data_IF_973171593213
#
_entry.id   IF_973171593213
#
_cell.length_a   1.000
_cell.length_b   1.000
_cell.length_c   1.000
_cell.angle_alpha   90.00
_cell.angle_beta   90.00
_cell.angle_gamma   90.00
#
_symmetry.space_group_name_H-M   'P 1'
#
loop_
_entity.id
_entity.type
_entity.pdbx_description
1 polymer ?
#
# COMPACT_ATOMS: atom_id res chain seq x y z
N UNK A 1 22.05 57.99 -23.73
CA UNK A 1 21.06 56.81 -24.58
C UNK A 1 21.55 57.48 -26.02
N UNK A 2 22.70 56.93 -26.74
CA UNK A 2 22.86 57.02 -27.78
C UNK A 2 21.30 56.88 -29.04
N UNK A 3 20.71 57.75 -29.97
CA UNK A 3 19.44 57.17 -30.32
C UNK A 3 19.67 56.76 -31.65
N UNK A 4 20.00 55.56 -31.34
CA UNK A 4 20.25 54.56 -32.70
C UNK A 4 18.75 54.39 -33.74
N UNK A 5 18.91 54.57 -35.11
CA UNK A 5 17.67 54.62 -35.10
C UNK A 5 17.48 52.84 -35.62
N UNK A 6 15.86 52.64 -35.93
CA UNK A 6 15.25 51.30 -36.11
C UNK A 6 16.45 50.56 -36.92
N UNK A 7 17.21 50.95 -38.11
CA UNK A 7 17.31 50.41 -38.76
C UNK A 7 18.89 49.74 -38.62
N UNK A 8 19.73 50.83 -37.66
CA UNK A 8 20.94 50.66 -36.82
C UNK A 8 20.63 49.29 -35.75
N UNK A 9 19.58 49.68 -34.86
CA UNK A 9 19.26 48.92 -33.66
C UNK A 9 18.76 47.29 -34.25
N UNK A 10 17.89 47.56 -35.89
CA UNK A 10 17.82 45.74 -36.40
C UNK A 10 19.21 45.18 -37.19
N UNK A 11 19.92 46.06 -37.65
CA UNK A 11 21.35 45.45 -37.83
C UNK A 11 22.38 45.15 -37.05
N UNK A 12 21.90 45.63 -35.56
CA UNK A 12 23.14 45.56 -34.50
C UNK A 12 22.33 44.22 -33.73
N UNK A 13 21.08 44.05 -33.34
CA UNK A 13 20.62 42.76 -33.00
C UNK A 13 20.31 42.07 -33.78
N UNK A 14 20.48 42.08 -35.50
CA UNK A 14 20.37 40.79 -36.23
C UNK A 14 19.00 40.23 -36.49
N UNK A 15 18.20 41.61 -35.96
CA UNK A 15 16.43 41.39 -36.61
C UNK A 15 15.94 42.11 -37.55
N UNK A 16 14.80 41.66 -37.94
CA UNK A 16 13.97 42.89 -39.19
C UNK A 16 13.53 44.17 -38.56
N UNK A 17 13.27 44.89 -38.87
CA UNK A 17 13.29 46.22 -38.56
C UNK A 17 11.90 46.58 -38.30
N UNK A 18 10.87 45.58 -38.85
CA UNK A 18 9.67 45.58 -38.09
C UNK A 18 9.45 45.14 -36.62
N UNK A 19 10.00 44.11 -36.41
CA UNK A 19 10.23 43.23 -35.43
C UNK A 19 11.12 44.69 -33.99
N UNK A 20 12.01 45.67 -34.23
CA UNK A 20 12.41 46.38 -33.40
C UNK A 20 11.12 47.59 -33.87
N UNK A 21 10.71 48.17 -34.06
CA UNK A 21 9.44 49.02 -34.39
C UNK A 21 8.40 48.13 -33.34
N UNK A 22 8.13 47.00 -33.18
CA UNK A 22 7.09 46.45 -32.65
C UNK A 22 6.88 46.24 -31.21
N UNK A 23 8.17 46.31 -31.10
CA UNK A 23 9.04 45.91 -29.45
C UNK A 23 9.03 47.88 -28.58
N UNK A 24 9.75 48.49 -29.67
CA UNK A 24 9.47 50.01 -29.23
C UNK A 24 8.28 50.34 -29.29
N UNK A 25 7.18 50.27 -30.03
CA UNK A 25 5.86 50.68 -29.97
C UNK A 25 4.86 49.80 -28.60
N UNK A 26 5.28 48.82 -28.13
CA UNK A 26 4.93 47.81 -27.18
C UNK A 26 5.52 48.97 -25.87
N UNK A 27 6.74 49.03 -25.89
CA UNK A 27 7.11 49.59 -24.54
C UNK A 27 7.11 51.36 -24.74
N UNK A 28 6.75 51.64 -25.70
CA UNK A 28 5.84 52.81 -25.14
C UNK A 28 4.72 53.21 -24.88
N UNK A 29 3.90 52.12 -25.48
CA UNK A 29 2.43 51.85 -24.68
C UNK A 29 2.26 51.54 -23.12
N UNK A 30 2.85 50.62 -23.00
CA UNK A 30 3.11 49.64 -21.82
C UNK A 30 3.72 49.03 -20.99
N UNK A 31 5.23 50.43 -21.04
CA UNK A 31 6.41 50.50 -20.28
C UNK A 31 7.16 49.25 -20.55
N UNK A 32 7.56 48.84 -19.25
CA UNK A 32 8.30 47.10 -19.19
C UNK A 32 7.47 46.17 -19.31
N UNK A 33 6.54 46.03 -18.94
CA UNK A 33 5.09 45.51 -18.72
C UNK A 33 4.43 44.96 -20.59
N UNK A 34 5.03 45.76 -21.44
CA UNK A 34 4.97 45.48 -22.60
C UNK A 34 6.04 44.62 -23.51
N UNK A 35 6.97 44.79 -23.13
CA UNK A 35 8.04 43.61 -23.30
C UNK A 35 7.90 42.16 -22.70
N UNK A 36 6.73 41.88 -21.68
CA UNK A 36 6.83 40.59 -21.25
C UNK A 36 6.04 39.79 -23.18
N UNK A 37 6.47 38.82 -23.15
CA UNK A 37 6.14 37.40 -23.67
C UNK A 37 4.94 37.07 -23.51
N UNK A 38 3.68 37.65 -24.70
CA UNK A 38 2.27 37.37 -24.71
C UNK A 38 2.02 36.02 -24.82
N UNK A 39 1.59 35.81 -23.79
CA UNK A 39 0.98 33.83 -24.01
C UNK A 39 0.33 33.09 -24.91
N UNK A 40 1.34 32.40 -26.24
CA UNK A 40 0.59 31.96 -27.26
C UNK A 40 -0.92 31.05 -26.78
N UNK A 41 -1.44 32.09 -28.06
CA UNK A 41 -2.95 31.12 -28.17
C UNK A 41 -2.74 29.84 -28.06
N UNK A 42 -1.99 29.06 -29.03
CA UNK A 42 -2.02 27.94 -29.12
C UNK A 42 -3.27 27.35 -30.22
N UNK A 43 -3.30 25.78 -30.08
CA UNK A 43 -3.88 25.48 -31.32
C UNK A 43 -5.63 25.38 -30.68
N UNK A 44 -6.67 26.27 -31.08
CA UNK A 44 -7.74 25.95 -30.45
C UNK A 44 -8.24 24.68 -29.89
N UNK A 45 -8.98 24.54 -28.92
CA UNK A 45 -9.44 23.50 -28.60
C UNK A 45 -10.43 22.71 -29.15
N UNK A 46 -10.51 21.30 -30.13
CA UNK A 46 -11.28 21.00 -30.93
C UNK A 46 -12.17 19.82 -29.97
N UNK A 47 -12.63 19.90 -28.98
CA UNK A 47 -13.73 19.50 -27.96
C UNK A 47 -13.97 20.48 -27.08
N UNK A 48 -15.32 20.79 -27.24
CA UNK A 48 -16.13 21.79 -26.43
C UNK A 48 -15.64 21.68 -24.73
N UNK A 49 -15.64 22.45 -24.31
CA UNK A 49 -15.97 22.34 -22.50
C UNK A 49 -17.48 21.19 -22.27
N UNK A 50 -17.96 21.92 -23.03
CA UNK A 50 -19.87 20.63 -22.34
C UNK A 50 -19.41 19.57 -22.69
N UNK A 51 -18.72 19.28 -24.02
CA UNK A 51 -18.91 17.77 -24.31
C UNK A 51 -17.49 16.74 -23.32
N UNK A 52 -16.49 17.88 -22.85
CA UNK A 52 -15.66 17.48 -21.78
C UNK A 52 -16.10 17.13 -20.72
N UNK A 53 -17.51 17.93 -20.11
CA UNK A 53 -17.90 18.28 -18.93
C UNK A 53 -19.02 16.48 -18.92
N UNK A 54 -19.48 16.66 -20.56
CA UNK A 54 -20.42 15.17 -20.20
C UNK A 54 -19.85 14.14 -20.54
N UNK A 55 -18.09 13.83 -21.15
CA UNK A 55 -17.37 12.97 -21.00
C UNK A 55 -17.13 12.15 -19.12
N UNK A 56 -17.03 13.48 -18.89
CA UNK A 56 -16.09 13.24 -17.07
C UNK A 56 -17.96 12.59 -16.24
N UNK A 57 -18.84 13.63 -16.48
CA UNK A 57 -20.29 13.09 -15.67
C UNK A 57 -20.68 11.79 -15.88
N UNK A 58 -20.23 11.09 -17.43
CA UNK A 58 -21.15 9.68 -17.54
C UNK A 58 -19.90 8.88 -17.39
N UNK A 59 -18.28 9.18 -17.50
CA UNK A 59 -17.87 8.21 -16.51
C UNK A 59 -17.99 7.90 -15.35
N UNK A 60 -18.55 8.65 -14.58
CA UNK A 60 -19.07 8.03 -13.15
C UNK A 60 -20.53 6.92 -13.39
N UNK A 61 -21.33 6.67 -14.28
CA UNK A 61 -22.41 6.02 -14.58
C UNK A 61 -21.39 4.81 -15.37
N UNK A 62 -22.15 3.65 -15.44
CA UNK A 62 -22.33 2.41 -15.96
C UNK A 62 -22.69 2.52 -17.12
N UNK A 63 -22.09 2.59 -18.01
CA UNK A 63 -22.87 1.95 -19.50
C UNK A 63 -23.66 1.09 -19.70
N UNK A 64 -24.83 1.24 -20.72
CA UNK A 64 -25.76 0.44 -20.57
C UNK A 64 -25.25 -0.98 -21.18
N UNK A 65 -25.60 -2.29 -20.34
CA UNK A 65 -25.13 -3.72 -21.01
C UNK A 65 -23.80 -3.45 -20.68
N UNK A 66 -22.69 -2.99 -19.56
CA UNK A 66 -21.97 -2.83 -18.90
C UNK A 66 -21.52 -2.52 -17.66
N UNK A 67 -20.22 -3.18 -17.13
CA UNK A 67 -20.25 -2.35 -15.50
C UNK A 67 -18.82 -1.60 -15.42
N UNK A 68 -18.59 -0.89 -16.42
CA UNK A 68 -17.81 0.31 -16.60
C UNK A 68 -17.15 0.73 -18.18
N UNK A 69 -16.68 2.03 -18.22
CA UNK A 69 -16.49 2.92 -19.74
C UNK A 69 -15.08 2.53 -19.55
N UNK A 70 -15.03 1.83 -20.73
CA UNK A 70 -13.08 2.25 -21.18
C UNK A 70 -12.89 3.33 -22.14
N UNK A 71 -11.84 4.08 -22.49
CA UNK A 71 -11.84 5.03 -23.26
C UNK A 71 -12.20 4.71 -24.65
N UNK A 72 -11.83 3.61 -25.25
CA UNK A 72 -12.45 3.28 -26.32
C UNK A 72 -13.84 3.36 -27.06
N UNK A 73 -14.37 2.51 -25.39
CA UNK A 73 -15.95 2.81 -25.73
C UNK A 73 -16.52 4.77 -25.48
N UNK A 74 -15.99 4.69 -24.71
CA UNK A 74 -16.44 6.63 -24.27
C UNK A 74 -16.37 7.42 -25.67
N UNK A 75 -15.46 6.99 -26.28
CA UNK A 75 -14.56 7.74 -27.67
C UNK A 75 -15.76 7.73 -28.75
N UNK A 76 -16.34 6.08 -28.92
CA UNK A 76 -17.47 5.97 -30.20
C UNK A 76 -18.62 6.89 -29.32
N UNK A 77 -18.71 6.70 -28.29
CA UNK A 77 -20.37 7.05 -27.68
C UNK A 77 -20.31 8.45 -28.02
N UNK A 78 -19.30 9.12 -27.90
CA UNK A 78 -18.99 10.69 -27.33
C UNK A 78 -18.38 11.72 -29.10
N UNK A 79 -17.73 10.67 -30.06
CA UNK A 79 -17.20 10.67 -30.88
C UNK A 79 -15.56 12.05 -31.42
N UNK A 80 -14.99 11.47 -30.15
CA UNK A 80 -13.86 12.09 -29.58
C UNK A 80 -12.87 10.94 -29.75
N UNK A 81 -12.26 11.13 -29.63
CA UNK A 81 -10.68 10.79 -29.86
C UNK A 81 -10.13 10.08 -28.57
N UNK A 82 -9.97 8.98 -28.31
CA UNK A 82 -9.64 7.61 -27.15
C UNK A 82 -8.49 8.67 -26.46
N UNK A 83 -7.23 9.10 -26.98
CA UNK A 83 -6.40 10.01 -26.51
C UNK A 83 -6.72 10.99 -25.74
N UNK A 84 -8.27 11.81 -26.07
CA UNK A 84 -8.74 13.03 -25.39
C UNK A 84 -9.24 12.51 -24.09
N UNK A 85 -10.22 11.28 -24.69
CA UNK A 85 -11.25 10.74 -23.63
C UNK A 85 -10.06 10.52 -22.49
N UNK A 86 -8.92 9.84 -22.59
CA UNK A 86 -7.81 9.37 -21.69
C UNK A 86 -7.38 10.53 -20.64
N UNK A 87 -7.16 11.40 -21.39
CA UNK A 87 -5.89 12.90 -20.88
C UNK A 87 -7.12 13.45 -20.15
N UNK A 88 -8.34 13.95 -20.34
CA UNK A 88 -9.41 14.07 -19.72
C UNK A 88 -9.87 13.41 -18.33
N UNK A 89 -9.56 12.04 -17.92
CA UNK A 89 -9.82 11.16 -17.15
C UNK A 89 -8.87 11.01 -16.40
N UNK A 90 -7.46 11.24 -17.01
CA UNK A 90 -5.98 11.51 -15.73
C UNK A 90 -6.14 12.64 -15.52
N UNK A 91 -6.65 13.70 -15.96
CA UNK A 91 -6.86 15.37 -15.16
C UNK A 91 -7.35 15.35 -13.90
N UNK A 92 -8.82 14.71 -14.31
CA UNK A 92 -9.85 14.22 -12.84
C UNK A 92 -9.94 13.20 -12.08
N UNK A 93 -8.93 12.48 -12.48
CA UNK A 93 -8.37 11.32 -11.49
C UNK A 93 -9.22 10.07 -11.68
N UNK A 94 -10.20 9.55 -12.64
CA UNK A 94 -11.10 9.44 -13.38
C UNK A 94 -10.46 7.86 -13.70
N UNK A 95 -10.83 6.77 -13.29
CA UNK A 95 -10.50 5.42 -13.05
C UNK A 95 -11.78 4.01 -13.51
N UNK A 96 -12.37 4.15 -14.37
CA UNK A 96 -13.93 3.57 -14.25
C UNK A 96 -13.35 2.29 -14.04
N UNK A 97 -12.39 1.49 -14.59
CA UNK A 97 -11.78 0.25 -14.95
C UNK A 97 -11.63 -0.11 -13.58
N UNK A 98 -11.06 0.84 -12.23
CA UNK A 98 -10.68 0.42 -10.98
C UNK A 98 -11.82 0.29 -10.21
N UNK A 99 -11.95 -0.84 -9.59
CA UNK A 99 -12.86 -1.38 -8.61
C UNK A 99 -12.46 -1.65 -7.54
N UNK A 100 -12.52 -0.89 -6.11
CA UNK A 100 -11.76 -1.14 -4.78
C UNK A 100 -12.84 -1.52 -4.37
N UNK A 101 -12.73 -3.00 -3.72
CA UNK A 101 -13.72 -3.42 -2.39
C UNK A 101 -13.31 -3.31 -1.22
N UNK A 102 -13.93 -3.00 -0.18
CA UNK A 102 -13.66 -2.48 0.69
C UNK A 102 -15.04 -3.30 2.20
N UNK A 103 -14.51 -3.69 2.75
CA UNK A 103 -15.69 -4.51 4.12
C UNK A 103 -15.23 -3.74 5.45
N UNK A 104 -17.41 -2.92 5.60
CA UNK A 104 -17.07 -1.94 6.79
C UNK A 104 -17.01 -3.17 8.10
N UNK A 105 -16.25 -2.86 8.98
CA UNK A 105 -16.38 -3.96 9.92
C UNK A 105 -17.28 -3.67 10.73
N UNK A 106 -18.13 -4.66 11.21
CA UNK A 106 -19.34 -4.89 12.10
C UNK A 106 -18.82 -5.04 13.68
N UNK A 107 -17.70 -5.09 14.00
CA UNK A 107 -17.14 -5.40 15.57
C UNK A 107 -17.65 -4.29 16.39
N UNK A 108 -18.29 -4.88 17.30
CA UNK A 108 -19.05 -3.56 18.27
C UNK A 108 -17.50 -3.10 18.95
N UNK A 109 -16.08 -3.82 19.26
CA UNK A 109 -15.47 -2.77 19.99
C UNK A 109 -14.20 -2.86 18.85
N UNK A 110 -14.62 -2.15 17.96
CA UNK A 110 -13.89 -2.09 16.84
C UNK A 110 -12.43 -0.43 17.37
N UNK A 111 -13.52 0.26 17.71
CA UNK A 111 -12.75 1.61 18.15
C UNK A 111 -11.71 1.25 19.69
N UNK A 112 -11.78 0.36 20.40
CA UNK A 112 -10.75 -0.29 21.30
C UNK A 112 -10.29 -0.87 20.85
N UNK A 113 -9.90 -1.66 19.88
CA UNK A 113 -8.98 -2.66 19.57
C UNK A 113 -8.36 -1.74 18.58
N UNK A 114 -8.85 -0.96 17.45
CA UNK A 114 -8.31 -0.28 17.05
C UNK A 114 -7.08 0.83 17.60
N UNK A 115 -7.29 1.32 18.61
CA UNK A 115 -6.45 2.23 19.39
C UNK A 115 -5.48 1.33 20.20
N UNK A 116 -5.79 -0.24 20.65
CA UNK A 116 -5.30 -0.84 20.99
C UNK A 116 -3.91 -1.24 20.44
N UNK A 117 -4.19 -1.51 19.38
CA UNK A 117 -2.87 -2.17 17.76
C UNK A 117 -2.24 -0.54 17.75
N UNK A 118 -2.80 0.36 17.12
CA UNK A 118 -2.18 1.56 16.57
C UNK A 118 -1.64 2.04 17.60
N UNK A 119 -1.60 2.24 18.86
CA UNK A 119 -0.74 2.51 20.20
C UNK A 119 0.52 1.77 20.60
N UNK A 120 0.62 0.50 20.25
CA UNK A 120 1.87 -0.49 20.24
C UNK A 120 2.80 0.14 18.83
N UNK A 121 1.91 0.30 17.43
CA UNK A 121 2.26 1.28 16.72
C UNK A 121 3.68 2.19 16.73
N UNK A 122 2.60 3.18 17.46
CA UNK A 122 3.09 4.40 17.45
C UNK A 122 3.75 4.90 18.94
N UNK A 123 3.58 3.93 19.96
CA UNK A 123 4.78 4.01 20.71
C UNK A 123 4.67 2.65 21.67
N UNK A 124 5.65 1.46 21.10
CA UNK A 124 5.72 0.60 21.28
C UNK A 124 6.75 0.51 22.56
N UNK A 125 6.25 -0.38 23.60
CA UNK A 125 6.70 -0.51 25.49
C UNK A 125 8.13 -0.50 25.14
N UNK A 126 8.76 0.12 26.27
CA UNK A 126 10.21 0.09 25.83
C UNK A 126 10.88 -1.40 26.64
N UNK A 127 10.25 -2.16 26.88
CA UNK A 127 10.26 -4.07 27.68
C UNK A 127 9.63 -4.85 26.76
N UNK A 128 9.31 -4.61 25.62
CA UNK A 128 8.54 -5.25 24.76
C UNK A 128 9.32 -5.41 23.21
N UNK A 129 8.61 -6.69 22.74
CA UNK A 129 8.36 -7.18 21.12
C UNK A 129 7.32 -7.02 20.92
N UNK A 130 7.04 -5.85 20.21
CA UNK A 130 5.50 -6.38 18.88
C UNK A 130 5.82 -6.82 17.90
N UNK A 131 5.20 -7.96 17.66
CA UNK A 131 5.41 -8.80 16.34
C UNK A 131 3.52 -8.74 16.11
N UNK A 132 3.59 -8.98 14.67
CA UNK A 132 2.44 -8.78 14.13
C UNK A 132 2.36 -10.40 13.05
N UNK A 133 1.57 -11.27 13.95
CA UNK A 133 1.45 -12.49 13.85
C UNK A 133 0.16 -13.25 12.92
N UNK A 134 0.20 -14.38 11.74
CA UNK A 134 -0.41 -14.87 11.08
C UNK A 134 -0.48 -15.74 10.34
N UNK A 135 -1.08 -16.73 9.87
CA UNK A 135 -0.74 -17.86 8.74
C UNK A 135 -1.15 -17.34 7.71
N UNK A 136 -0.31 -17.55 6.61
CA UNK A 136 -0.47 -17.62 4.95
C UNK A 136 -0.84 -19.51 4.91
N UNK A 137 -1.95 -19.80 4.89
CA UNK A 137 -2.19 -21.09 4.57
C UNK A 137 -2.58 -21.14 3.58
N UNK A 138 -2.47 -22.69 2.96
CA UNK A 138 -2.86 -23.08 1.05
C UNK A 138 -1.29 -22.50 0.13
N UNK A 139 -0.75 -22.48 0.78
CA UNK A 139 0.66 -22.13 -0.11
C UNK A 139 1.00 -23.40 -1.35
N UNK A 140 0.57 -23.36 -2.52
CA UNK A 140 0.43 -24.63 -3.34
C UNK A 140 1.74 -24.50 -3.93
N UNK A 141 1.89 -25.60 -4.01
CA UNK A 141 3.12 -26.51 -5.21
C UNK A 141 2.40 -26.39 -6.35
N UNK A 142 2.74 -25.65 -7.43
CA UNK A 142 2.17 -25.67 -8.59
C UNK A 142 3.71 -25.86 -9.51
N UNK A 143 3.45 -26.86 -10.51
CA UNK A 143 4.63 -27.33 -11.37
C UNK A 143 4.21 -26.98 -12.07
N UNK A 144 4.60 -26.15 -13.48
CA UNK A 144 4.06 -25.73 -14.57
C UNK A 144 4.59 -27.43 -15.61
N UNK A 145 3.65 -27.07 -16.70
CA UNK A 145 3.46 -28.55 -17.45
C UNK A 145 4.34 -28.62 -18.74
N UNK A 146 4.91 -26.79 -19.27
CA UNK A 146 5.93 -27.36 -19.84
C UNK A 146 6.67 -25.46 -19.37
N UNK A 147 8.02 -25.80 -19.70
CA UNK A 147 8.84 -24.36 -19.93
C UNK A 147 8.38 -23.02 -20.47
N UNK A 148 8.28 -22.35 -19.37
CA UNK A 148 7.96 -21.19 -20.03
C UNK A 148 9.50 -20.39 -20.91
N UNK A 149 8.79 -19.40 -21.77
CA UNK A 149 10.01 -18.52 -22.14
C UNK A 149 10.68 -17.59 -21.24
N UNK A 150 11.98 -17.77 -21.29
CA UNK A 150 12.42 -16.45 -20.25
C UNK A 150 12.24 -15.06 -21.05
N UNK A 151 12.53 -13.93 -20.07
CA UNK A 151 12.37 -12.17 -20.65
C UNK A 151 13.50 -12.32 -21.12
N UNK A 152 13.26 -11.67 -22.45
CA UNK A 152 14.35 -11.06 -23.08
C UNK A 152 13.78 -9.91 -23.69
N UNK A 153 15.13 -9.34 -25.00
CA UNK A 153 14.89 -8.20 -25.19
C UNK A 153 13.66 -8.20 -26.77
N UNK A 154 12.88 -7.43 -26.55
CA UNK A 154 11.47 -7.51 -27.01
C UNK A 154 10.45 -8.43 -27.03
N UNK A 155 10.43 -9.14 -26.05
CA UNK A 155 9.66 -10.21 -25.68
C UNK A 155 9.73 -10.27 -23.98
N UNK A 156 8.40 -10.19 -23.66
CA UNK A 156 8.00 -10.48 -21.95
C UNK A 156 8.12 -12.16 -21.63
N UNK A 157 8.71 -12.21 -20.83
CA UNK A 157 8.56 -13.58 -19.79
C UNK A 157 7.01 -14.62 -20.00
N UNK A 158 7.06 -15.27 -20.88
CA UNK A 158 5.82 -16.50 -20.63
C UNK A 158 5.73 -17.42 -20.08
N UNK A 159 4.40 -17.98 -19.41
CA UNK A 159 4.49 -19.08 -18.94
C UNK A 159 3.19 -19.88 -19.56
N UNK A 160 2.95 -21.05 -19.43
CA UNK A 160 1.96 -21.82 -19.83
C UNK A 160 0.64 -22.19 -18.86
N UNK A 161 -0.34 -21.48 -19.07
CA UNK A 161 -1.33 -21.79 -18.00
C UNK A 161 -1.69 -22.98 -17.22
N UNK A 162 -1.34 -24.38 -18.01
CA UNK A 162 -1.63 -25.58 -17.44
C UNK A 162 -0.41 -25.45 -15.96
N UNK A 163 -0.86 -26.56 -15.11
CA UNK A 163 0.09 -26.98 -14.24
C UNK A 163 -0.50 -28.31 -13.35
N UNK A 164 0.69 -28.57 -12.89
CA UNK A 164 0.41 -29.89 -11.79
C UNK A 164 0.18 -29.10 -10.86
N UNK A 165 -1.04 -30.40 -9.52
CA UNK A 165 -0.63 -29.53 -7.99
C UNK A 165 0.14 -30.70 -7.24
N UNK A 166 1.36 -30.48 -6.81
CA UNK A 166 1.27 -31.25 -5.84
C UNK A 166 1.20 -30.90 -4.36
N UNK A 167 0.36 -30.08 -3.73
CA UNK A 167 -0.42 -29.93 -2.72
C UNK A 167 0.35 -28.55 -1.80
N UNK A 168 -0.12 -28.78 -0.78
CA UNK A 168 -0.17 -27.67 -0.24
C UNK A 168 0.45 -27.42 1.25
N UNK A 169 0.90 -25.73 2.02
CA UNK A 169 1.57 -25.64 3.30
C UNK A 169 1.33 -24.82 3.59
N UNK A 170 1.34 -24.54 4.86
CA UNK A 170 1.30 -23.62 5.52
C UNK A 170 2.23 -22.76 6.45
N UNK A 171 2.36 -21.41 6.25
CA UNK A 171 3.58 -20.38 6.30
C UNK A 171 2.85 -19.51 7.82
N UNK A 172 3.60 -20.13 8.52
CA UNK A 172 3.41 -18.94 9.61
C UNK A 172 4.24 -18.31 10.02
N UNK A 173 4.26 -16.85 10.45
CA UNK A 173 4.86 -15.85 10.58
C UNK A 173 4.57 -15.41 11.53
N UNK A 174 5.66 -14.00 12.31
CA UNK A 174 5.65 -13.00 13.21
C UNK A 174 7.00 -12.01 13.00
N UNK A 175 6.08 -11.15 12.50
CA UNK A 175 6.85 -9.67 11.69
C UNK A 175 7.55 -9.00 12.87
N UNK A 176 8.51 -8.41 13.24
CA UNK A 176 8.71 -7.81 13.87
C UNK A 176 8.61 -6.57 13.46
N UNK A 177 8.13 -5.59 14.68
CA UNK A 177 7.05 -4.37 13.99
C UNK A 177 8.71 -3.45 13.86
N UNK A 178 9.94 -3.67 14.88
CA UNK A 178 10.82 -2.36 14.85
C UNK A 178 11.96 -2.81 13.58
N UNK A 179 12.57 -4.07 14.15
CA UNK A 179 13.39 -4.32 13.00
C UNK A 179 12.91 -4.71 11.80
N UNK A 180 11.84 -5.56 11.51
CA UNK A 180 11.17 -6.00 10.59
C UNK A 180 12.34 -7.47 10.22
N UNK A 181 12.83 -8.55 10.83
CA UNK A 181 12.67 -9.31 11.13
C UNK A 181 11.59 -10.68 11.27
N UNK A 182 11.81 -11.51 10.22
CA UNK A 182 10.56 -12.88 10.40
C UNK A 182 10.98 -14.08 11.41
N UNK A 183 10.64 -14.27 12.08
CA UNK A 183 10.02 -15.32 12.50
C UNK A 183 8.98 -16.48 12.12
N UNK A 184 9.69 -17.50 11.76
CA UNK A 184 8.80 -18.66 10.79
C UNK A 184 8.42 -20.12 11.40
N UNK A 185 7.76 -20.68 10.80
CA UNK A 185 7.59 -22.06 11.13
C UNK A 185 6.64 -22.37 9.79
N UNK A 186 6.67 -23.70 9.37
CA UNK A 186 6.07 -24.10 8.14
C UNK A 186 5.77 -25.31 8.67
N UNK A 187 4.28 -25.84 8.72
CA UNK A 187 3.40 -27.07 8.61
C UNK A 187 2.17 -27.15 7.64
N UNK A 188 1.92 -28.76 7.70
CA UNK A 188 0.98 -28.89 6.75
C UNK A 188 -0.24 -28.25 6.87
N UNK A 189 -0.83 -28.07 8.22
CA UNK A 189 -1.95 -27.54 8.79
C UNK A 189 -1.43 -26.29 9.42
N UNK A 190 -3.03 -25.69 9.40
CA UNK A 190 -3.19 -24.24 10.32
C UNK A 190 -4.46 -24.89 11.76
N UNK A 191 -3.90 -25.71 12.25
CA UNK A 191 -4.94 -26.04 13.10
C UNK A 191 -3.97 -25.32 14.60
N UNK A 192 -5.11 -25.16 16.27
CA UNK A 192 -4.71 -24.46 17.02
C UNK A 192 -3.28 -25.09 17.77
N UNK A 193 -3.03 -26.44 16.97
CA UNK A 193 -2.10 -27.16 17.52
C UNK A 193 -0.20 -26.69 16.89
N UNK A 194 -0.75 -26.79 15.52
CA UNK A 194 0.55 -25.61 15.01
C UNK A 194 0.91 -24.43 15.64
N UNK A 195 -0.52 -23.31 15.65
CA UNK A 195 -0.21 -22.21 16.10
C UNK A 195 0.33 -21.91 17.44
N UNK A 196 -0.11 -22.87 18.55
CA UNK A 196 0.55 -22.86 20.16
C UNK A 196 1.84 -23.45 19.48
N UNK A 197 2.22 -24.40 18.67
CA UNK A 197 3.72 -24.62 18.34
C UNK A 197 4.52 -23.67 18.31
N UNK A 198 3.90 -22.40 16.85
CA UNK A 198 4.87 -21.58 16.63
C UNK A 198 4.98 -20.41 17.66
N UNK A 199 3.58 -20.28 18.95
CA UNK A 199 3.71 -18.97 20.16
C UNK A 199 5.06 -20.12 21.03
N UNK A 200 5.20 -21.06 21.10
CA UNK A 200 6.38 -21.78 21.82
C UNK A 200 7.54 -21.67 21.36
N UNK A 201 7.60 -21.61 20.22
CA UNK A 201 8.99 -21.36 19.66
C UNK A 201 9.00 -19.54 19.53
N UNK A 202 8.43 -18.79 19.47
CA UNK A 202 8.63 -17.45 19.31
C UNK A 202 8.83 -17.27 21.68
N UNK A 203 8.13 -17.89 22.07
CA UNK A 203 8.32 -17.34 23.28
C UNK A 203 9.78 -18.16 23.86
N UNK A 204 10.19 -18.74 23.22
CA UNK A 204 12.37 -19.96 23.49
C UNK A 204 13.14 -18.67 22.51
N UNK A 205 12.54 -18.16 21.21
CA UNK A 205 13.53 -17.61 20.45
C UNK A 205 13.47 -15.86 21.17
N UNK A 206 12.84 -15.54 21.55
CA UNK A 206 12.91 -14.22 22.01
C UNK A 206 13.79 -13.72 23.69
N UNK A 207 14.64 -13.10 23.84
CA UNK A 207 15.12 -12.58 24.93
C UNK A 207 14.24 -12.71 26.20
N UNK A 208 15.09 -13.21 26.89
CA UNK A 208 13.86 -13.20 29.17
C UNK A 208 14.19 -11.58 29.04
N UNK A 209 13.12 -11.29 30.05
CA UNK A 209 13.00 -10.25 30.42
C UNK A 209 12.26 -9.39 29.47
N UNK A 210 11.56 -9.10 28.47
CA UNK A 210 10.73 -8.50 27.50
C UNK A 210 9.48 -9.50 27.87
N UNK A 211 8.46 -8.41 27.01
CA UNK A 211 7.04 -8.81 26.76
C UNK A 211 7.07 -9.38 25.34
N UNK A 212 6.23 -9.84 24.85
CA UNK A 212 5.64 -10.71 23.52
C UNK A 212 4.00 -9.75 23.41
N UNK A 213 4.40 -8.59 22.93
CA UNK A 213 2.78 -8.22 22.35
C UNK A 213 2.64 -8.57 20.90
N UNK A 214 1.43 -9.17 20.71
CA UNK A 214 1.19 -9.88 19.56
C UNK A 214 0.19 -9.51 19.36
N UNK A 215 0.20 -8.89 17.79
CA UNK A 215 -0.92 -8.72 17.22
C UNK A 215 -1.34 -9.28 16.05
N UNK A 216 -2.71 -10.17 16.21
CA UNK A 216 -3.15 -11.19 15.90
C UNK A 216 -4.57 -10.78 15.14
N UNK A 217 -5.18 -11.69 14.29
CA UNK A 217 -6.25 -11.51 14.02
C UNK A 217 -7.44 -12.66 15.02
N UNK A 218 -8.78 -11.98 14.28
CA UNK A 218 -10.02 -13.03 15.60
C UNK A 218 -10.55 -14.33 14.75
N UNK A 219 -8.85 -14.98 14.08
CA UNK A 219 -9.59 -16.06 13.59
C UNK A 219 -9.49 -17.23 15.14
N UNK A 220 -10.41 -18.30 15.03
CA UNK A 220 -10.69 -19.08 15.91
C UNK A 220 -9.91 -20.28 16.32
N UNK A 221 -8.34 -20.29 15.61
CA UNK A 221 -7.74 -20.76 16.00
C UNK A 221 -6.48 -20.36 16.93
N UNK A 222 -6.72 -19.14 17.08
CA UNK A 222 -6.13 -18.02 17.92
C UNK A 222 -6.72 -18.06 18.70
N UNK A 223 -7.96 -17.92 19.60
CA UNK A 223 -9.08 -17.79 20.64
C UNK A 223 -9.00 -19.49 21.36
N UNK A 224 -8.73 -20.30 20.85
CA UNK A 224 -8.53 -21.85 21.51
C UNK A 224 -8.42 -21.95 22.46
N UNK A 225 -8.81 -22.90 24.00
CA UNK A 225 -8.98 -22.64 24.92
C UNK A 225 -8.06 -23.19 25.24
N UNK A 226 -6.70 -24.49 24.89
CA UNK A 226 -5.45 -24.89 24.43
C UNK A 226 -4.02 -24.07 24.90
N UNK A 227 -4.73 -22.85 24.09
CA UNK A 227 -3.83 -21.72 23.52
C UNK A 227 -3.60 -20.60 24.93
N UNK A 228 -5.12 -20.36 25.42
CA UNK A 228 -5.25 -19.04 26.08
C UNK A 228 -4.88 -19.44 27.60
N UNK A 229 -5.00 -20.94 27.63
CA UNK A 229 -4.60 -21.78 29.26
C UNK A 229 -3.08 -21.92 28.88
N UNK A 230 -2.38 -22.11 27.75
CA UNK A 230 -0.73 -22.57 28.38
C UNK A 230 -0.28 -20.62 27.86
N UNK A 231 -1.14 -19.80 27.70
CA UNK A 231 -0.33 -18.10 27.85
C UNK A 231 -0.67 -18.15 29.06
N UNK A 232 -1.89 -18.29 29.91
CA UNK A 232 -2.25 -17.90 31.37
C UNK A 232 -1.18 -18.73 31.67
N UNK A 233 -0.49 -19.95 32.03
CA UNK A 233 0.27 -21.00 32.75
C UNK A 233 1.64 -20.54 32.45
N UNK A 234 2.12 -20.14 31.01
CA UNK A 234 3.30 -19.33 31.30
C UNK A 234 3.54 -18.14 31.33
N UNK A 235 2.21 -16.73 31.21
CA UNK A 235 2.52 -15.60 32.15
C UNK A 235 2.20 -15.32 33.75
N UNK A 236 1.85 -16.44 34.52
CA UNK A 236 1.86 -17.06 35.67
C UNK A 236 3.52 -16.96 36.28
N UNK A 237 3.88 -18.11 35.11
CA UNK A 237 5.12 -18.55 35.60
C UNK A 237 6.23 -17.21 35.80
N UNK A 238 6.07 -16.87 34.56
CA UNK A 238 7.15 -15.02 34.22
C UNK A 238 6.90 -14.11 35.24
N UNK A 239 5.67 -14.01 35.73
CA UNK A 239 5.35 -13.09 36.91
C UNK A 239 6.34 -13.40 37.42
N UNK A 240 6.24 -14.27 38.01
CA UNK A 240 7.11 -14.58 39.26
C UNK A 240 8.52 -14.74 39.53
N UNK A 241 9.49 -14.40 38.03
CA UNK A 241 10.52 -14.42 37.21
C UNK A 241 10.77 -12.49 37.34
N UNK A 242 9.98 -12.33 36.64
CA UNK A 242 10.02 -10.86 36.11
C UNK A 242 8.88 -9.43 36.24
N UNK A 243 8.07 -9.93 37.07
CA UNK A 243 7.36 -9.18 37.53
C UNK A 243 6.46 -8.48 36.23
N UNK A 244 6.64 -9.04 35.00
CA UNK A 244 5.95 -8.62 34.18
C UNK A 244 5.10 -10.32 33.30
N UNK A 245 3.51 -9.70 32.23
CA UNK A 245 3.41 -11.00 31.77
C UNK A 245 4.25 -11.18 30.40
N UNK A 246 4.44 -12.60 30.15
CA UNK A 246 5.68 -12.72 28.96
C UNK A 246 4.83 -12.72 27.49
N UNK A 247 3.21 -12.94 27.55
CA UNK A 247 2.55 -12.40 26.56
C UNK A 247 1.55 -12.14 26.44
N UNK A 248 1.40 -10.52 26.00
CA UNK A 248 0.05 -10.24 25.50
C UNK A 248 -0.68 -10.19 23.94
N UNK A 249 -1.92 -10.77 24.12
CA UNK A 249 -2.88 -10.80 22.63
C UNK A 249 -2.94 -9.72 22.29
N UNK A 250 -2.90 -9.14 20.97
CA UNK A 250 -3.80 -7.89 20.44
C UNK A 250 -4.50 -8.21 19.32
N UNK A 251 -6.07 -8.40 19.78
CA UNK A 251 -6.78 -8.42 18.49
C UNK A 251 -7.14 -7.32 17.25
N UNK A 252 -6.45 -8.05 16.25
CA UNK A 252 -7.48 -6.61 15.37
C UNK A 252 -8.86 -6.64 15.35
N UNK A 253 -9.31 -5.54 14.88
CA UNK A 253 -11.02 -5.70 14.39
C UNK A 253 -11.63 -6.68 13.35
N UNK A 254 -12.74 -7.35 13.31
CA UNK A 254 -13.12 -7.80 12.34
C UNK A 254 -12.66 -7.56 11.19
N UNK A 255 -12.63 -8.02 10.20
CA UNK A 255 -12.66 -7.07 8.80
C UNK A 255 -11.13 -6.24 8.68
N UNK A 256 -10.33 -6.01 9.13
CA UNK A 256 -9.32 -5.05 9.51
C UNK A 256 -7.63 -5.46 9.67
N UNK A 257 -8.03 -6.94 9.02
CA UNK A 257 -6.50 -7.61 8.33
C UNK A 257 -5.01 -6.73 8.26
N UNK A 258 -5.43 -5.22 7.61
CA UNK A 258 -4.44 -4.31 6.37
C UNK A 258 -3.65 -3.91 8.28
N UNK A 259 -4.86 -3.87 9.54
CA UNK A 259 -3.65 -3.46 10.23
C UNK A 259 -2.52 -4.35 10.91
N UNK A 260 -2.26 -5.42 10.46
CA UNK A 260 -1.89 -6.47 10.83
C UNK A 260 -0.50 -6.79 9.71
N UNK A 261 0.15 -5.82 9.95
CA UNK A 261 1.82 -5.67 9.12
C UNK A 261 2.16 -6.73 8.57
N UNK A 262 1.96 -8.29 8.54
CA UNK A 262 2.79 -9.42 8.74
C UNK A 262 1.93 -9.49 7.30
N UNK A 263 0.67 -9.30 7.05
CA UNK A 263 -0.08 -9.32 5.53
C UNK A 263 0.79 -8.47 4.30
N UNK A 264 1.50 -7.90 4.63
CA UNK A 264 2.67 -7.44 3.53
C UNK A 264 3.28 -8.22 3.39
N UNK A 265 4.08 -8.65 4.55
CA UNK A 265 5.14 -9.86 4.43
C UNK A 265 4.46 -10.75 3.35
N UNK A 266 3.35 -11.15 3.43
CA UNK A 266 2.52 -12.04 2.82
C UNK A 266 2.12 -12.44 1.35
N UNK A 267 2.36 -11.17 1.06
CA UNK A 267 1.90 -10.59 0.01
C UNK A 267 3.44 -10.26 -1.19
N UNK A 268 4.62 -9.77 -0.46
CA UNK A 268 5.63 -10.00 -1.07
C UNK A 268 6.23 -11.25 -0.98
N UNK A 269 6.19 -12.03 -0.05
CA UNK A 269 6.79 -13.36 -0.64
C UNK A 269 5.60 -13.82 -1.50
N UNK A 270 4.11 -13.76 -1.70
CA UNK A 270 3.53 -14.26 -2.73
C UNK A 270 3.79 -13.73 -3.98
N UNK A 271 4.82 -12.63 -4.32
CA UNK A 271 4.98 -11.93 -5.70
C UNK A 271 6.04 -12.48 -5.77
N UNK A 272 6.99 -12.15 -4.90
CA UNK A 272 8.84 -12.27 -5.07
C UNK A 272 9.34 -14.05 -4.88
N UNK A 273 8.51 -14.95 -4.59
CA UNK A 273 8.65 -16.32 -4.64
C UNK A 273 7.68 -17.57 -5.11
N UNK A 274 6.93 -17.52 -4.76
CA UNK A 274 5.67 -18.69 -4.92
C UNK A 274 4.65 -17.78 -6.15
N UNK A 275 4.61 -17.51 -6.56
CA UNK A 275 3.36 -16.66 -7.58
C UNK A 275 4.09 -17.51 -8.87
N UNK A 276 5.20 -16.81 -9.08
CA UNK A 276 5.99 -17.20 -10.49
C UNK A 276 6.98 -18.22 -10.51
N UNK A 277 6.97 -18.91 -9.30
CA UNK A 277 7.42 -20.34 -8.76
C UNK A 277 6.93 -21.22 -9.84
N UNK A 278 7.85 -22.75 -9.86
CA UNK A 278 7.64 -24.22 -10.56
C UNK A 278 8.19 -25.11 -9.55
N UNK A 279 6.94 -26.06 -9.08
CA UNK A 279 7.37 -26.64 -7.78
C UNK A 279 6.89 -28.22 -8.01
N UNK A 280 7.93 -29.03 -8.29
CA UNK A 280 7.76 -29.88 -8.46
C UNK A 280 7.15 -31.15 -7.26
N UNK A 281 7.27 -30.70 -5.69
CA UNK A 281 6.90 -31.14 -4.38
C UNK A 281 6.59 -29.79 -3.62
N UNK A 282 6.18 -30.16 -2.64
CA UNK A 282 5.85 -29.52 -1.23
C UNK A 282 6.86 -28.96 -0.54
N UNK A 283 8.29 -30.07 -0.55
CA UNK A 283 9.71 -29.94 -0.36
C UNK A 283 9.72 -29.12 -0.79
N UNK A 284 9.92 -29.13 -2.49
CA UNK A 284 10.82 -27.62 -2.88
C UNK A 284 10.46 -26.33 -2.88
N UNK A 285 8.74 -26.31 -2.74
CA UNK A 285 8.30 -24.91 -2.45
C UNK A 285 8.37 -24.29 -1.26
N UNK A 286 8.94 -25.43 0.04
CA UNK A 286 9.25 -25.08 1.12
C UNK A 286 10.76 -24.74 1.01
N UNK A 287 11.75 -25.59 0.41
CA UNK A 287 12.97 -25.19 0.62
C UNK A 287 12.92 -23.66 0.06
N UNK A 288 12.58 -23.20 -0.92
CA UNK A 288 12.32 -21.94 -1.68
C UNK A 288 11.84 -21.36 -0.60
N UNK A 289 10.78 -21.14 0.27
CA UNK A 289 10.47 -20.34 1.29
C UNK A 289 11.25 -19.81 2.17
N UNK A 290 12.04 -20.95 2.85
CA UNK A 290 13.00 -20.89 3.45
C UNK A 290 14.14 -20.31 2.80
N UNK A 291 14.62 -20.53 1.79
CA UNK A 291 15.76 -19.59 1.27
C UNK A 291 15.12 -18.28 1.36
N UNK A 292 14.37 -17.63 0.94
CA UNK A 292 13.60 -16.35 0.43
C UNK A 292 13.59 -15.76 2.08
N UNK A 293 13.19 -16.09 3.02
CA UNK A 293 13.06 -15.96 4.47
C UNK A 293 13.98 -15.47 4.83
N UNK A 294 15.31 -16.95 4.63
CA UNK A 294 16.94 -16.36 5.43
C UNK A 294 17.12 -15.42 4.42
N UNK A 295 17.51 -15.33 2.99
CA UNK A 295 18.04 -13.93 2.35
C UNK A 295 17.21 -12.66 2.96
N UNK A 296 15.76 -12.63 3.39
CA UNK A 296 15.33 -11.35 3.43
C UNK A 296 15.72 -10.90 5.17
N UNK A 297 16.16 -11.99 6.29
CA UNK A 297 16.22 -11.93 7.17
C UNK A 297 17.76 -11.41 7.44
N UNK A 298 18.64 -11.23 6.19
CA UNK A 298 20.08 -10.73 6.16
C UNK A 298 20.12 -9.45 6.58
N UNK A 299 19.27 -8.80 5.36
CA UNK A 299 18.56 -7.00 5.53
C UNK A 299 17.13 -7.13 5.57
N UNK A 300 16.71 -7.01 6.60
CA UNK A 300 15.20 -7.13 6.95
C UNK A 300 14.48 -5.67 6.96
N UNK A 301 13.65 -5.94 6.20
CA UNK A 301 13.51 -4.13 6.02
C UNK A 301 12.10 -4.28 6.63
N UNK A 302 11.48 -3.20 7.94
CA UNK A 302 10.41 -2.98 8.30
C UNK A 302 9.73 -2.24 7.74
N UNK A 303 7.84 -2.84 7.67
CA UNK A 303 6.88 -2.07 7.80
C UNK A 303 6.40 -0.79 8.29
N UNK A 304 5.77 0.01 7.49
CA UNK A 304 5.56 1.43 8.62
C UNK A 304 4.04 1.26 7.75
N UNK A 305 3.26 1.62 8.47
CA UNK A 305 1.81 1.78 8.75
C UNK A 305 1.62 3.23 8.51
N UNK A 306 2.58 3.92 9.03
CA UNK A 306 2.46 5.64 9.14
C UNK A 306 3.48 6.22 7.97
N UNK A 307 3.98 5.76 7.66
CA UNK A 307 4.47 6.60 6.36
C UNK A 307 4.14 7.31 5.74
N UNK A 308 2.91 7.91 5.21
CA UNK A 308 1.94 8.91 5.16
C UNK A 308 1.34 9.50 5.69
N UNK A 309 0.97 8.93 6.59
CA UNK A 309 0.37 10.27 8.23
C UNK A 309 1.02 10.82 9.04
N UNK A 310 2.86 10.68 9.24
CA UNK A 310 3.34 11.66 9.31
C UNK A 310 3.46 13.44 9.47
N UNK A 311 2.58 13.45 8.48
CA UNK A 311 1.82 15.22 7.72
C UNK A 311 0.57 15.44 8.79
N UNK A 312 -0.31 14.55 9.57
CA UNK A 312 -1.70 14.51 9.84
C UNK A 312 -2.10 14.17 11.35
N UNK A 313 -1.11 13.84 11.86
CA UNK A 313 -1.02 13.86 13.39
C UNK A 313 -0.27 14.60 13.91
N UNK A 314 -0.26 15.46 14.39
CA UNK A 314 0.56 16.74 15.06
C UNK A 314 1.42 15.80 16.43
N UNK A 315 2.20 15.05 16.05
CA UNK A 315 2.90 14.54 17.24
C UNK A 315 3.74 15.95 17.96
N UNK A 316 2.62 16.46 18.79
CA UNK A 316 3.49 17.27 19.96
C UNK A 316 4.09 16.27 20.77
N UNK A 317 5.43 16.40 20.82
CA UNK A 317 6.35 15.90 22.04
C UNK A 317 5.78 15.91 23.04
N UNK A 318 5.10 15.49 24.07
CA UNK A 318 4.65 15.39 25.93
C UNK A 318 3.45 15.46 26.06
N UNK A 319 2.62 15.16 25.40
CA UNK A 319 1.16 14.89 25.36
C UNK A 319 0.54 14.09 25.89
N UNK A 320 0.32 13.47 27.23
CA UNK A 320 -0.60 12.04 27.84
C UNK A 320 -1.26 12.08 26.71
N UNK A 321 -1.60 10.94 26.76
CA UNK A 321 -2.43 9.81 25.83
C UNK A 321 -4.50 10.55 26.16
N UNK A 322 -4.75 11.06 27.25
CA UNK A 322 -5.59 12.04 27.85
C UNK A 322 -6.43 12.84 26.46
N UNK A 323 -5.07 13.54 25.84
CA UNK A 323 -5.53 15.13 25.44
C UNK A 323 -6.29 14.69 23.64
N UNK A 324 -6.48 13.30 23.29
CA UNK A 324 -7.19 12.98 22.26
C UNK A 324 -8.48 13.15 21.99
N UNK A 325 -9.53 13.31 23.00
CA UNK A 325 -10.62 13.06 23.34
C UNK A 325 -11.43 14.99 23.04
N UNK A 326 -10.56 15.60 22.79
CA UNK A 326 -10.95 16.79 22.28
C UNK A 326 -11.01 17.57 21.26
N UNK A 327 -10.67 16.65 20.36
CA UNK A 327 -11.22 16.71 19.12
C UNK A 327 -12.47 15.52 17.96
N UNK A 328 -13.83 16.70 18.43
CA UNK A 328 -15.03 16.42 18.03
C UNK A 328 -15.06 16.69 16.52
N UNK A 329 -14.68 15.27 15.96
CA UNK A 329 -14.95 14.59 14.80
C UNK A 329 -15.07 13.61 14.59
N UNK A 330 -14.98 12.84 15.25
CA UNK A 330 -15.27 11.02 15.25
C UNK A 330 -15.45 10.18 13.89
N UNK A 331 -16.68 10.98 12.89
CA UNK A 331 -17.12 10.38 11.60
C UNK A 331 -16.33 11.06 10.47
N UNK A 332 -15.45 12.16 10.86
CA UNK A 332 -15.04 12.25 9.84
C UNK A 332 -13.02 12.41 9.89
N UNK A 333 -12.79 11.48 10.74
CA UNK A 333 -11.69 10.79 10.94
C UNK A 333 -11.52 9.33 9.89
N UNK A 334 -12.99 8.87 9.90
CA UNK A 334 -13.08 7.27 9.70
C UNK A 334 -12.95 7.63 8.14
N UNK A 335 -14.25 8.66 8.04
CA UNK A 335 -14.40 8.74 6.31
C UNK A 335 -12.73 9.20 5.68
N UNK A 336 -11.72 10.02 6.54
CA UNK A 336 -10.87 10.35 5.79
C UNK A 336 -9.66 9.20 5.84
N UNK A 337 -9.56 8.31 6.99
CA UNK A 337 -8.83 6.88 7.03
C UNK A 337 -9.25 6.11 5.41
N UNK A 338 -9.91 5.72 5.06
CA UNK A 338 -10.60 4.74 4.59
C UNK A 338 -10.39 5.33 3.38
N UNK A 339 -10.11 6.49 3.12
CA UNK A 339 -9.70 7.22 1.33
C UNK A 339 -8.20 7.36 1.42
N UNK A 340 -7.34 7.26 2.24
CA UNK A 340 -6.00 6.99 2.77
C UNK A 340 -5.19 5.98 2.09
N UNK A 341 -5.48 4.78 2.12
CA UNK A 341 -5.25 3.05 2.16
C UNK A 341 -4.60 3.30 0.66
N UNK A 342 -4.79 4.15 -0.02
CA UNK A 342 -4.42 4.32 -1.89
C UNK A 342 -3.28 4.08 -2.53
N UNK A 343 -1.76 3.67 -1.76
CA UNK A 343 -0.75 3.69 -2.90
C UNK A 343 -0.02 2.85 -1.91
#
# INVERSE_FOLDING_TARGET
MEGLSQNETASLVGVRRTVVSQWENRFKSDGLSGLAEARRTGRKPSVSEQVKSEIISEATRPPKGRTHWSTRSMDKSKGVNNQTVHKLWRANDIKPHIKRTFKLSNDKHFEEKFWDVIGLYLQPPDRALVLCCDEKSQCQALERTQPGLPLGIGHIKTATHDYTRHGTTTLFAALSYLDGKISHNIAPKHTHVEWLRFLKQLDAESPEGLCLHLIIDNYSTHKHTKVRSWIKWRNQRYRKNFGIDRISLHFTPTSSSWMNLVERFFRDITVECIRDGSFASVAELTDSILSYLNERNLNPKPYSLFRKIRGWIPVREGLPWSGIERYGGRRRFYSRMLFWWRD
#
